data_IF_099845946648
#
_entry.id   IF_099845946648
#
_cell.length_a   1.000
_cell.length_b   1.000
_cell.length_c   1.000
_cell.angle_alpha   90.00
_cell.angle_beta   90.00
_cell.angle_gamma   90.00
#
_symmetry.space_group_name_H-M   'P 1'
#
loop_
_entity.id
_entity.type
_entity.pdbx_description
1 polymer ?
#
# COMPACT_ATOMS: atom_id res chain seq x y z
N UNK A 1 0.36 7.94 23.76
CA UNK A 1 1.62 7.93 24.06
C UNK A 1 2.39 7.07 22.66
N UNK A 2 2.43 7.56 21.54
CA UNK A 2 2.97 6.75 20.71
C UNK A 2 5.03 6.54 20.46
N UNK A 3 5.55 5.53 20.48
CA UNK A 3 7.01 5.40 20.33
C UNK A 3 7.44 4.54 21.48
N UNK A 4 6.69 3.63 21.41
CA UNK A 4 7.67 2.47 22.18
C UNK A 4 8.13 1.89 20.94
N UNK A 5 9.84 1.98 21.43
CA UNK A 5 10.11 1.12 20.14
C UNK A 5 10.24 -0.42 19.87
N UNK A 6 9.42 -1.10 20.37
CA UNK A 6 8.29 -2.35 20.54
C UNK A 6 7.28 -2.06 19.89
N UNK A 7 6.56 -1.06 19.17
CA UNK A 7 5.45 -1.21 18.59
C UNK A 7 5.47 -1.66 17.61
N UNK A 8 6.48 -0.92 16.48
CA UNK A 8 6.71 -1.59 15.11
C UNK A 8 6.61 -3.11 14.81
N UNK A 9 7.54 -3.65 15.49
CA UNK A 9 7.70 -5.05 16.08
C UNK A 9 6.77 -6.20 16.32
N UNK A 10 6.09 -5.60 17.38
CA UNK A 10 4.84 -6.49 17.70
C UNK A 10 3.49 -6.04 16.87
N UNK A 11 3.35 -4.57 16.26
CA UNK A 11 1.99 -5.04 15.06
C UNK A 11 3.25 -5.52 13.80
N UNK A 12 4.20 -5.67 13.38
CA UNK A 12 4.14 -6.49 12.12
C UNK A 12 4.44 -7.92 12.60
N UNK A 13 4.45 -8.47 13.84
CA UNK A 13 4.26 -9.83 14.56
C UNK A 13 2.86 -10.03 14.19
N UNK A 14 2.10 -9.13 14.60
CA UNK A 14 0.53 -9.47 15.05
C UNK A 14 -0.24 -9.75 13.37
N UNK A 15 0.41 -8.46 12.74
CA UNK A 15 -0.28 -8.67 11.19
C UNK A 15 0.14 -9.97 10.55
N UNK A 16 1.54 -10.22 10.95
CA UNK A 16 1.93 -11.45 9.78
C UNK A 16 1.18 -12.33 10.35
N UNK A 17 0.63 -12.99 12.14
CA UNK A 17 0.62 -13.88 12.75
C UNK A 17 -1.12 -13.97 12.13
N UNK A 18 -1.96 -12.89 11.53
CA UNK A 18 -3.19 -12.77 11.48
C UNK A 18 -3.31 -13.15 10.00
N UNK A 19 -2.25 -12.57 8.91
CA UNK A 19 -2.05 -13.13 7.82
C UNK A 19 -2.14 -14.68 7.33
N UNK A 20 -1.51 -15.19 8.35
CA UNK A 20 -1.33 -16.63 8.21
C UNK A 20 -2.51 -17.58 7.98
N UNK A 21 -3.46 -16.90 8.29
CA UNK A 21 -5.04 -17.72 8.74
C UNK A 21 -5.65 -17.45 7.54
N UNK A 22 -5.10 -16.57 6.45
CA UNK A 22 -5.50 -15.94 4.95
C UNK A 22 -4.65 -17.17 3.54
N UNK A 23 -3.95 -17.59 4.13
CA UNK A 23 -2.80 -18.23 3.29
C UNK A 23 -3.63 -18.78 2.06
N UNK A 24 -4.57 -19.82 2.42
CA UNK A 24 -4.98 -20.56 1.72
C UNK A 24 -6.28 -19.86 0.76
N UNK A 25 -6.87 -18.62 1.09
CA UNK A 25 -7.78 -18.40 0.61
C UNK A 25 -7.29 -17.23 -0.35
N UNK A 26 -5.86 -16.89 -0.06
CA UNK A 26 -5.85 -15.32 -0.88
C UNK A 26 -3.96 -15.75 -1.00
N UNK A 27 -3.28 -16.70 -1.14
CA UNK A 27 -1.93 -16.99 -0.99
C UNK A 27 -0.94 -15.86 -1.75
N UNK A 28 -1.51 -14.69 -3.15
CA UNK A 28 -0.45 -14.02 -3.30
C UNK A 28 -0.66 -12.94 -2.71
N UNK A 29 -1.85 -12.29 -1.90
CA UNK A 29 -1.42 -11.40 -1.04
C UNK A 29 -0.93 -11.15 0.47
N UNK A 30 -1.23 -12.15 0.89
CA UNK A 30 -0.29 -12.78 2.31
C UNK A 30 0.93 -12.89 1.82
N UNK A 31 1.41 -13.44 0.31
CA UNK A 31 3.22 -13.59 0.55
C UNK A 31 2.96 -11.94 0.23
N UNK A 32 2.52 -11.36 -0.35
CA UNK A 32 2.76 -9.62 -1.11
C UNK A 32 3.06 -9.54 0.53
N UNK A 33 1.55 -9.50 1.26
CA UNK A 33 1.73 -8.70 2.82
C UNK A 33 2.82 -8.95 3.64
N UNK A 34 3.36 -10.37 3.48
CA UNK A 34 4.67 -10.51 4.36
C UNK A 34 5.99 -10.14 3.85
N UNK A 35 6.25 -10.10 2.85
CA UNK A 35 7.31 -9.18 1.82
C UNK A 35 7.29 -8.03 1.78
N UNK A 36 6.30 -7.32 1.52
CA UNK A 36 6.45 -5.57 1.09
C UNK A 36 5.24 -4.68 2.00
N UNK A 37 5.06 -5.46 3.61
CA UNK A 37 4.96 -4.53 4.41
C UNK A 37 6.57 -3.81 5.54
N UNK A 38 6.26 -2.63 5.03
CA UNK A 38 7.55 -2.10 5.85
C UNK A 38 6.48 -0.77 6.87
N UNK A 39 7.24 -1.46 8.30
CA UNK A 39 6.54 -0.52 9.13
C UNK A 39 4.98 -0.53 9.69
N UNK A 40 4.29 0.84 8.60
CA UNK A 40 3.25 0.89 8.39
C UNK A 40 2.48 1.05 7.03
N UNK A 41 3.60 1.12 5.88
CA UNK A 41 3.47 0.91 4.50
C UNK A 41 3.42 -0.24 3.77
N UNK A 42 2.85 -0.61 2.64
CA UNK A 42 2.86 -1.45 1.91
C UNK A 42 2.99 -1.59 0.84
N UNK A 43 4.43 -1.55 -0.19
CA UNK A 43 5.28 -1.12 -0.83
C UNK A 43 5.09 -2.11 -2.18
N UNK A 44 4.54 -2.89 -2.93
CA UNK A 44 3.96 -3.70 -3.85
C UNK A 44 4.15 -3.68 -5.20
N UNK A 45 4.75 -4.22 -6.09
CA UNK A 45 4.57 -4.34 -7.72
C UNK A 45 3.86 -5.55 -8.17
N UNK A 46 3.04 -4.64 -9.47
CA UNK A 46 2.37 -6.22 -9.90
C UNK A 46 2.55 -5.84 -11.60
N UNK A 47 2.53 -7.13 -12.27
CA UNK A 47 2.64 -7.56 -14.09
C UNK A 47 1.89 -6.54 -14.81
N UNK A 48 0.30 -5.95 -14.10
CA UNK A 48 0.02 -5.83 -14.99
C UNK A 48 -1.54 -5.28 -14.31
N UNK A 49 -2.35 -4.25 -14.64
CA UNK A 49 -3.40 -3.55 -13.72
C UNK A 49 -4.43 -4.33 -13.11
N UNK A 50 -4.73 -5.94 -13.57
CA UNK A 50 -6.02 -6.38 -13.19
C UNK A 50 -5.12 -7.41 -11.54
N UNK A 51 -4.11 -7.56 -11.92
CA UNK A 51 -3.40 -8.58 -10.77
C UNK A 51 -3.24 -7.46 -9.68
N UNK A 52 -2.55 -6.13 -10.19
CA UNK A 52 -2.63 -5.19 -9.14
C UNK A 52 -3.74 -5.08 -8.46
N UNK A 53 -4.88 -4.46 -9.03
CA UNK A 53 -6.23 -4.52 -8.57
C UNK A 53 -7.10 -5.38 -7.27
N UNK A 54 -6.35 -6.88 -8.34
CA UNK A 54 -6.98 -8.00 -7.38
C UNK A 54 -6.03 -7.97 -5.69
N UNK A 55 -5.02 -7.74 -5.97
CA UNK A 55 -3.68 -7.73 -5.08
C UNK A 55 -4.17 -6.86 -3.68
N UNK A 56 -4.70 -5.26 -4.12
CA UNK A 56 -5.15 -4.36 -3.52
C UNK A 56 -6.31 -4.58 -2.42
N UNK A 57 -7.05 -5.36 -3.47
CA UNK A 57 -8.39 -5.91 -3.19
C UNK A 57 -8.48 -6.88 -1.65
N UNK A 58 -7.68 -7.94 -1.94
CA UNK A 58 -7.38 -9.42 -1.14
C UNK A 58 -6.76 -8.84 -0.06
N UNK A 59 -5.61 -7.83 -0.18
CA UNK A 59 -4.93 -7.21 1.00
C UNK A 59 -5.93 -6.40 1.68
N UNK A 60 -6.80 -5.41 1.05
CA UNK A 60 -7.58 -4.95 1.94
C UNK A 60 -8.52 -5.36 2.89
N UNK A 61 -9.39 -6.72 2.30
CA UNK A 61 -10.47 -7.80 2.70
C UNK A 61 -9.64 -8.26 4.14
N UNK A 62 -8.59 -8.96 4.18
CA UNK A 62 -7.53 -9.39 5.12
C UNK A 62 -7.19 -8.23 5.94
N UNK A 63 -6.18 -7.10 5.84
CA UNK A 63 -6.67 -5.98 7.00
C UNK A 63 -7.70 -5.92 7.59
N UNK A 64 -8.77 -5.64 6.91
CA UNK A 64 -9.94 -5.14 7.46
C UNK A 64 -10.50 -6.59 8.19
N UNK A 65 -10.24 -7.89 8.47
CA UNK A 65 -10.24 -8.24 9.25
C UNK A 65 -9.58 -8.40 10.83
N UNK A 66 -7.88 -7.93 10.48
CA UNK A 66 -7.68 -7.28 11.85
C UNK A 66 -8.05 -5.71 12.48
N UNK A 67 -9.30 -5.26 11.85
CA UNK A 67 -9.76 -3.60 11.78
C UNK A 67 -8.57 -2.83 11.46
N UNK A 68 -7.97 -3.36 10.80
CA UNK A 68 -6.95 -2.16 10.18
C UNK A 68 -7.07 -2.16 8.48
N UNK A 69 -6.95 -0.69 8.11
CA UNK A 69 -7.74 -0.02 6.56
C UNK A 69 -6.29 0.05 5.74
N UNK A 70 -6.05 -0.41 4.76
CA UNK A 70 -5.36 0.08 4.02
C UNK A 70 -5.47 2.18 3.11
N UNK A 71 -4.56 2.69 3.62
CA UNK A 71 -5.86 4.08 3.52
C UNK A 71 -4.51 4.80 2.41
N UNK A 72 -4.36 5.96 1.47
CA UNK A 72 -3.63 6.45 0.64
C UNK A 72 -3.08 5.96 -0.34
N UNK A 73 -3.72 4.79 -1.06
CA UNK A 73 -3.11 4.42 -2.38
C UNK A 73 -2.77 4.83 -3.50
N UNK A 74 -1.25 4.30 -3.81
CA UNK A 74 -1.37 5.41 -4.97
C UNK A 74 -0.25 4.29 -5.81
N UNK A 75 0.06 4.95 -6.92
CA UNK A 75 0.54 4.26 -8.09
C UNK A 75 0.94 5.39 -9.27
N UNK A 76 2.30 4.60 -9.84
CA UNK A 76 2.48 5.38 -11.19
C UNK A 76 1.14 5.12 -12.29
N UNK A 77 0.92 4.11 -12.08
CA UNK A 77 -0.26 3.88 -13.11
C UNK A 77 -1.23 4.79 -12.95
N UNK A 78 -1.74 5.86 -13.93
CA UNK A 78 -3.10 6.24 -13.97
C UNK A 78 -4.15 5.28 -13.66
N UNK A 79 -4.42 4.30 -14.92
CA UNK A 79 -5.48 3.64 -14.80
C UNK A 79 -5.72 2.73 -13.89
N UNK A 80 -5.07 2.21 -12.94
CA UNK A 80 -4.64 1.65 -11.77
C UNK A 80 -5.26 2.76 -10.89
N UNK A 81 -5.10 4.09 -10.87
CA UNK A 81 -5.50 4.85 -9.89
C UNK A 81 -7.16 4.83 -9.96
N UNK A 82 -7.19 5.57 -11.13
CA UNK A 82 -8.86 5.50 -11.41
C UNK A 82 -9.89 4.21 -11.35
N UNK A 83 -9.10 3.03 -11.37
CA UNK A 83 -9.53 1.82 -11.39
C UNK A 83 -9.90 1.98 -9.58
N UNK A 84 -9.26 2.05 -8.57
CA UNK A 84 -9.58 2.19 -7.39
C UNK A 84 -9.88 2.97 -6.86
N UNK A 85 -10.28 4.25 -7.39
CA UNK A 85 -11.22 4.98 -7.13
C UNK A 85 -12.34 4.45 -7.39
N UNK A 86 -12.91 3.78 -8.44
CA UNK A 86 -14.26 3.24 -8.91
C UNK A 86 -14.54 1.89 -7.90
N UNK A 87 -13.62 1.75 -7.33
CA UNK A 87 -13.94 0.50 -6.18
C UNK A 87 -13.78 1.02 -4.43
N UNK A 88 -13.95 2.04 -4.47
CA UNK A 88 -13.76 2.80 -3.35
C UNK A 88 -12.82 2.83 -2.29
N UNK A 89 -11.63 2.38 -2.71
CA UNK A 89 -10.69 2.30 -2.31
C UNK A 89 -9.89 3.78 -2.61
N UNK A 90 -9.43 4.04 -0.36
CA UNK A 90 -9.32 5.30 -0.33
C UNK A 90 -7.90 5.90 -0.58
N UNK A 91 -7.47 6.19 -2.39
CA UNK A 91 -6.29 6.72 -2.72
C UNK A 91 -5.86 8.10 -1.98
N UNK A 92 -4.49 8.24 -2.25
CA UNK A 92 -3.66 9.24 -1.99
C UNK A 92 -4.35 10.45 -3.02
N UNK A 93 -4.66 11.61 -2.45
CA UNK A 93 -5.03 13.13 -3.37
C UNK A 93 -3.90 13.15 -4.21
N UNK A 94 -3.46 13.37 -5.10
CA UNK A 94 -2.64 14.06 -5.86
C UNK A 94 -3.47 15.41 -6.24
N UNK A 95 -2.49 16.43 -5.57
CA UNK A 95 -2.35 17.68 -5.84
C UNK A 95 -2.77 17.68 -7.61
N UNK A 96 -3.44 18.68 -8.24
CA UNK A 96 -3.58 18.98 -9.32
C UNK A 96 -2.20 18.77 -9.97
N UNK A 97 -2.29 19.16 -11.47
CA UNK A 97 -1.78 19.12 -12.70
C UNK A 97 -0.86 20.46 -12.79
N UNK A 98 0.07 20.59 -11.75
CA UNK A 98 1.22 21.59 -11.45
C UNK A 98 2.33 21.13 -11.37
N UNK A 99 3.30 20.51 -12.57
CA UNK A 99 4.47 20.18 -12.34
C UNK A 99 5.62 20.54 -11.61
N UNK A 100 5.09 22.20 -11.35
CA UNK A 100 6.31 23.24 -10.64
C UNK A 100 6.06 22.54 -9.12
N UNK A 101 5.25 21.63 -8.36
CA UNK A 101 5.38 21.33 -7.34
C UNK A 101 6.24 19.76 -6.80
N UNK A 102 7.39 19.71 -6.39
CA UNK A 102 7.83 18.74 -5.91
C UNK A 102 6.50 17.62 -5.37
N UNK A 103 6.85 16.53 -5.96
CA UNK A 103 5.67 15.37 -5.28
C UNK A 103 5.76 15.02 -3.73
N UNK A 104 4.62 15.41 -2.92
CA UNK A 104 3.73 15.39 -1.65
C UNK A 104 4.28 13.80 -1.44
N UNK A 105 4.80 12.34 -2.02
CA UNK A 105 4.64 11.14 -1.55
C UNK A 105 5.48 10.74 -1.57
N UNK A 106 6.05 10.79 0.25
CA UNK A 106 7.21 10.44 0.67
C UNK A 106 7.38 8.67 0.63
N UNK A 107 8.21 8.11 0.26
CA UNK A 107 8.49 6.32 0.45
C UNK A 107 9.78 6.00 1.14
N UNK A 108 9.67 5.96 1.98
CA UNK A 108 10.85 5.60 3.46
C UNK A 108 11.83 7.09 3.74
N UNK A 109 11.25 7.92 3.20
CA UNK A 109 11.46 9.08 3.49
C UNK A 109 11.92 10.00 2.63
N UNK A 110 11.54 9.58 1.59
CA UNK A 110 12.59 10.29 -0.01
C UNK A 110 11.28 10.61 -1.09
N UNK A 111 11.80 11.78 -1.38
CA UNK A 111 9.97 12.34 -2.54
C UNK A 111 9.93 11.49 -3.73
N UNK A 112 8.85 10.96 -3.81
CA UNK A 112 8.73 9.88 -4.83
C UNK A 112 7.93 10.27 -6.50
N UNK A 113 8.74 10.58 -6.86
CA UNK A 113 7.47 11.02 -8.16
C UNK A 113 6.99 9.77 -9.07
N UNK A 114 5.79 9.88 -8.52
CA UNK A 114 4.77 8.48 -8.98
C UNK A 114 4.50 8.74 -10.44
N UNK A 115 4.53 10.05 -11.11
CA UNK A 115 3.97 10.34 -12.59
C UNK A 115 5.65 9.44 -13.35
N UNK A 116 6.39 9.89 -12.72
CA UNK A 116 7.59 9.82 -14.06
C UNK A 116 8.70 8.96 -13.04
N UNK A 117 8.25 7.91 -12.25
CA UNK A 117 8.32 7.24 -11.57
C UNK A 117 10.12 7.31 -11.35
N UNK A 118 10.98 8.25 -10.52
CA UNK A 118 11.93 8.54 -9.88
C UNK A 118 11.73 9.20 -8.49
N UNK A 119 13.10 8.59 -7.63
CA UNK A 119 13.10 9.12 -6.43
C UNK A 119 14.08 10.53 -6.78
N UNK A 120 13.66 11.95 -5.79
CA UNK A 120 14.36 13.10 -5.67
C UNK A 120 15.12 13.53 -4.37
N UNK A 121 16.41 12.94 -4.52
CA UNK A 121 17.95 12.95 -3.30
C UNK A 121 18.26 14.40 -3.22
#
# INVERSE_FOLDING_TARGET
MFGVNVSPFLLSATIKYHIEKYREQYPAATEMLDTCLYVDDVISGAKNISQALKLSKDAETIMKSVSMTLRKWNSNNQTLMRTWKGEGLEIHPRHSEDSSQIPLSKVLGIPWNAVHDYFHN
#
